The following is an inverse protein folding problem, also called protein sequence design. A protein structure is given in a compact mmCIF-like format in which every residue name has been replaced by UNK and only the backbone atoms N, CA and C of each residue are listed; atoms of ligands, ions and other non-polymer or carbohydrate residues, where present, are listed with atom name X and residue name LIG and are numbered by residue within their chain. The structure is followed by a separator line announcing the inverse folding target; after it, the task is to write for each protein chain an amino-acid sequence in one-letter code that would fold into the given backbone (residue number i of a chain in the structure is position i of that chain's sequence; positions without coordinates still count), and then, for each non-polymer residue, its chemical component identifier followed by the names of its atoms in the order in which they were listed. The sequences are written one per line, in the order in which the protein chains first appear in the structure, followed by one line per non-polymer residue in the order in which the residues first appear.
data_IF_926552277354
#
_entry.id   IF_926552277354
#
_cell.length_a   1.000
_cell.length_b   1.000
_cell.length_c   1.000
_cell.angle_alpha   90.00
_cell.angle_beta   90.00
_cell.angle_gamma   90.00
#
_symmetry.space_group_name_H-M   'P 1'
#
loop_
_entity.id
_entity.type
_entity.pdbx_description
1 polymer ?
#
# COMPACT_ATOMS: atom_id res chain seq x y z
N UNK A 1 30.08 0.91 -19.43
CA UNK A 1 29.28 0.45 -18.00
C UNK A 1 28.14 -0.06 -18.05
N UNK A 2 27.87 -1.36 -18.20
CA UNK A 2 26.39 -1.75 -18.36
C UNK A 2 26.10 -2.18 -17.19
N UNK A 3 24.91 -1.55 -16.31
CA UNK A 3 24.52 -1.58 -15.12
C UNK A 3 24.09 -2.82 -14.56
N UNK A 4 24.87 -3.83 -13.87
CA UNK A 4 23.96 -4.39 -13.06
C UNK A 4 23.86 -4.32 -11.82
N UNK A 5 22.35 -4.22 -11.67
CA UNK A 5 21.79 -4.12 -10.00
C UNK A 5 21.46 -5.21 -9.44
N UNK A 6 22.21 -5.17 -8.22
CA UNK A 6 21.82 -5.98 -7.23
C UNK A 6 21.04 -5.48 -6.18
N UNK A 7 19.66 -6.64 -6.04
CA UNK A 7 19.04 -6.03 -4.40
C UNK A 7 19.00 -7.02 -3.58
N UNK A 8 19.18 -6.51 -2.49
CA UNK A 8 18.84 -7.77 -1.68
C UNK A 8 17.36 -7.61 -0.93
N UNK A 9 16.75 -8.76 -0.97
CA UNK A 9 15.36 -9.04 -0.02
C UNK A 9 15.02 -10.23 0.86
N UNK A 10 14.51 -9.88 1.84
CA UNK A 10 14.16 -10.91 2.85
C UNK A 10 12.14 -11.41 2.53
N UNK A 11 12.32 -12.70 2.26
CA UNK A 11 11.17 -13.50 2.40
C UNK A 11 11.06 -14.39 3.09
N UNK A 12 10.15 -14.61 3.39
CA UNK A 12 9.28 -15.53 4.53
C UNK A 12 10.74 -15.54 5.63
N UNK A 13 11.53 -14.85 6.33
CA UNK A 13 12.65 -14.83 7.02
C UNK A 13 13.87 -15.35 6.04
N UNK A 14 13.88 -15.56 4.64
CA UNK A 14 15.08 -15.95 3.98
C UNK A 14 15.39 -14.85 3.14
N UNK A 15 17.15 -14.71 3.03
CA UNK A 15 17.92 -13.56 2.25
C UNK A 15 17.77 -14.15 1.18
N UNK A 16 17.32 -13.37 -0.21
CA UNK A 16 17.24 -13.80 -1.60
C UNK A 16 17.70 -12.62 -2.45
N UNK A 17 18.94 -12.72 -2.80
CA UNK A 17 19.62 -11.40 -3.69
C UNK A 17 19.15 -11.58 -5.14
N UNK A 18 19.09 -10.82 -5.84
CA UNK A 18 18.64 -10.50 -7.18
C UNK A 18 19.65 -9.80 -7.78
N UNK A 19 20.59 -10.47 -8.82
CA UNK A 19 20.98 -10.02 -9.88
C UNK A 19 20.26 -9.84 -10.43
N UNK A 20 20.19 -8.45 -11.53
CA UNK A 20 19.55 -8.15 -12.99
C UNK A 20 20.67 -7.60 -13.89
N UNK A 21 20.62 -8.47 -15.27
CA UNK A 21 21.20 -8.11 -15.71
C UNK A 21 20.56 -7.81 -16.89
N UNK A 22 21.44 -6.91 -17.73
CA UNK A 22 20.67 -6.05 -18.86
C UNK A 22 20.65 -6.39 -20.56
N UNK A 23 21.37 -7.77 -20.54
CA UNK A 23 21.10 -9.17 -21.35
C UNK A 23 21.15 -10.34 -21.32
N UNK A 24 20.88 -11.38 -22.12
CA UNK A 24 20.79 -12.77 -21.92
C UNK A 24 22.00 -13.29 -21.06
N UNK A 25 21.57 -14.51 -20.40
CA UNK A 25 22.91 -14.86 -19.79
C UNK A 25 23.20 -16.35 -20.44
N UNK A 26 25.14 -16.15 -20.84
CA UNK A 26 25.05 -17.40 -21.52
C UNK A 26 25.34 -18.86 -20.59
N UNK A 27 25.40 -20.12 -20.75
CA UNK A 27 25.83 -21.13 -19.96
C UNK A 27 27.23 -21.13 -19.42
N UNK A 28 28.15 -20.48 -19.73
CA UNK A 28 29.44 -20.33 -19.30
C UNK A 28 29.52 -19.11 -18.22
N UNK A 29 28.64 -18.39 -18.49
CA UNK A 29 28.22 -17.19 -17.23
C UNK A 29 27.55 -17.54 -16.04
N UNK A 30 26.51 -18.74 -16.13
CA UNK A 30 25.45 -19.20 -15.44
C UNK A 30 26.61 -20.16 -14.50
N UNK A 31 27.39 -20.48 -15.25
CA UNK A 31 28.13 -21.12 -14.55
C UNK A 31 29.57 -20.37 -13.42
N UNK A 32 30.16 -19.64 -14.13
CA UNK A 32 30.77 -18.83 -13.49
C UNK A 32 29.67 -18.12 -12.33
N UNK A 33 28.69 -17.81 -12.45
CA UNK A 33 27.56 -16.55 -11.04
C UNK A 33 27.32 -17.66 -10.13
N UNK A 34 27.38 -19.47 -10.79
CA UNK A 34 27.66 -19.96 -9.71
C UNK A 34 28.64 -20.19 -8.72
N UNK A 35 29.50 -20.51 -9.12
CA UNK A 35 31.34 -20.77 -8.59
C UNK A 35 31.58 -19.52 -7.56
N UNK A 36 31.33 -17.82 -8.24
CA UNK A 36 31.54 -16.82 -7.35
C UNK A 36 30.22 -17.11 -6.47
N UNK A 37 29.31 -17.14 -6.34
CA UNK A 37 28.31 -17.11 -5.31
C UNK A 37 28.66 -18.21 -4.15
N UNK A 38 29.11 -19.72 -4.63
CA UNK A 38 29.39 -20.52 -3.60
C UNK A 38 31.00 -19.97 -3.04
N UNK A 39 31.74 -19.67 -3.82
CA UNK A 39 32.63 -18.76 -3.10
C UNK A 39 32.96 -17.91 -2.40
N UNK A 40 31.80 -16.86 -2.01
CA UNK A 40 31.50 -15.61 -1.33
C UNK A 40 31.04 -16.41 -0.53
N UNK A 41 30.33 -17.75 -0.20
CA UNK A 41 29.54 -18.09 1.13
C UNK A 41 28.93 -17.18 2.06
N UNK A 42 27.71 -16.68 0.65
CA UNK A 42 26.62 -15.88 1.27
C UNK A 42 25.17 -16.67 1.30
N UNK A 43 25.10 -16.42 2.68
CA UNK A 43 23.84 -17.38 3.06
C UNK A 43 22.52 -16.89 1.79
N UNK A 44 21.40 -17.52 2.16
CA UNK A 44 20.43 -17.39 1.35
C UNK A 44 20.00 -17.67 -0.25
N UNK A 45 19.53 -17.83 -0.89
CA UNK A 45 19.06 -17.64 -2.30
C UNK A 45 19.76 -16.50 -3.34
N UNK A 46 19.73 -16.96 -4.44
CA UNK A 46 20.41 -16.24 -5.54
C UNK A 46 19.19 -16.63 -6.51
N UNK A 47 18.67 -15.19 -7.10
CA UNK A 47 18.12 -14.96 -8.39
C UNK A 47 18.67 -14.27 -9.09
N UNK A 48 18.89 -14.68 -10.70
CA UNK A 48 19.34 -13.94 -12.09
C UNK A 48 18.20 -14.07 -12.66
N UNK A 49 18.05 -12.49 -13.50
CA UNK A 49 17.48 -11.70 -13.85
C UNK A 49 17.83 -11.63 -15.06
N UNK A 50 17.94 -12.13 -16.59
CA UNK A 50 18.45 -11.85 -17.60
C UNK A 50 17.25 -11.09 -18.37
N UNK A 51 18.11 -10.48 -19.79
CA UNK A 51 17.21 -9.74 -20.66
C UNK A 51 16.83 -8.62 -19.98
N UNK A 52 17.21 -7.71 -19.04
CA UNK A 52 16.63 -6.98 -18.08
C UNK A 52 15.22 -6.97 -17.26
N UNK A 53 15.08 -7.82 -17.49
CA UNK A 53 14.17 -8.25 -16.39
C UNK A 53 14.12 -7.91 -15.20
N UNK A 54 13.59 -7.27 -14.41
CA UNK A 54 13.22 -6.48 -13.06
C UNK A 54 12.24 -7.10 -11.91
N UNK A 55 12.98 -7.51 -11.29
CA UNK A 55 12.14 -7.73 -10.19
C UNK A 55 11.31 -6.66 -9.09
N UNK A 56 9.80 -6.82 -9.16
CA UNK A 56 9.21 -5.61 -8.67
C UNK A 56 8.82 -6.20 -7.55
N UNK A 57 8.92 -6.37 -6.27
CA UNK A 57 8.29 -6.78 -4.91
C UNK A 57 7.25 -6.31 -4.67
N UNK A 58 5.91 -6.65 -5.69
CA UNK A 58 5.15 -6.30 -4.85
C UNK A 58 4.22 -6.62 -3.45
N UNK A 59 5.45 -6.88 -2.69
CA UNK A 59 5.72 -7.24 -1.10
C UNK A 59 4.12 -6.42 -0.56
N UNK A 60 2.96 -6.45 0.04
CA UNK A 60 2.36 -6.06 0.97
C UNK A 60 3.41 -4.83 1.71
N UNK A 61 3.26 -3.53 1.22
CA UNK A 61 4.33 -2.42 1.23
C UNK A 61 3.35 -2.18 2.70
N UNK A 62 4.07 -1.90 3.51
CA UNK A 62 3.63 -1.20 5.60
C UNK A 62 2.74 -0.12 4.96
N UNK A 63 3.36 0.53 4.33
CA UNK A 63 3.30 1.94 3.94
C UNK A 63 1.61 1.80 3.44
N UNK A 64 1.10 0.81 2.53
CA UNK A 64 0.42 0.95 2.03
C UNK A 64 -0.83 -0.08 2.66
N UNK A 65 -0.66 -0.98 3.29
CA UNK A 65 -1.44 -1.51 4.85
C UNK A 65 -1.56 -0.67 5.79
N UNK A 66 -0.59 0.14 6.07
CA UNK A 66 -0.40 1.37 7.20
C UNK A 66 -1.27 2.54 6.73
N UNK A 67 -1.57 2.92 4.90
CA UNK A 67 -2.70 3.95 4.38
C UNK A 67 -4.13 3.36 4.46
N UNK A 68 -4.21 2.03 3.95
CA UNK A 68 -5.17 1.29 4.26
C UNK A 68 -6.14 1.45 5.85
N UNK A 69 -5.02 1.00 6.78
CA UNK A 69 -6.11 1.38 8.48
C UNK A 69 -6.30 2.50 8.04
N UNK A 70 -5.13 3.47 8.13
CA UNK A 70 -5.47 5.50 8.63
C UNK A 70 -7.00 5.47 7.22
N UNK A 71 -6.80 4.90 6.34
CA UNK A 71 -8.01 5.31 5.25
C UNK A 71 -9.46 4.46 6.06
N UNK A 72 -9.17 3.62 6.58
CA UNK A 72 -10.82 2.87 7.16
C UNK A 72 -10.96 3.81 8.22
N UNK A 73 -10.05 4.23 9.45
CA UNK A 73 -10.40 4.61 10.56
C UNK A 73 -11.36 6.46 9.91
N UNK A 74 -10.70 6.99 9.38
CA UNK A 74 -11.08 8.24 8.65
C UNK A 74 -12.74 8.35 8.26
N UNK A 75 -12.47 6.75 7.45
CA UNK A 75 -14.29 6.89 6.88
C UNK A 75 -14.61 6.17 8.55
N UNK A 76 -14.88 5.76 9.32
CA UNK A 76 -15.51 5.50 10.44
C UNK A 76 -15.45 6.22 11.28
N UNK A 77 -14.64 7.43 11.40
CA UNK A 77 -14.66 8.81 12.22
C UNK A 77 -16.01 9.67 11.51
N UNK A 78 -15.48 9.67 9.81
CA UNK A 78 -16.90 10.71 9.15
C UNK A 78 -18.05 10.02 9.29
N UNK A 79 -18.47 8.97 9.41
CA UNK A 79 -19.54 7.68 9.78
C UNK A 79 -20.49 8.40 10.68
N UNK A 80 -19.03 8.54 12.12
CA UNK A 80 -19.77 8.66 13.56
C UNK A 80 -20.07 10.14 13.90
N UNK A 81 -19.87 11.15 12.65
CA UNK A 81 -20.06 12.69 13.35
C UNK A 81 -20.81 12.99 12.32
N UNK A 82 -22.13 12.12 11.92
CA UNK A 82 -23.32 12.47 10.85
C UNK A 82 -24.12 12.30 12.18
N UNK A 83 -24.26 12.15 13.37
CA UNK A 83 -25.50 12.05 14.41
C UNK A 83 -25.45 13.33 15.37
N UNK A 84 -24.99 14.36 14.69
CA UNK A 84 -25.62 15.06 15.66
C UNK A 84 -27.15 15.24 14.97
N UNK A 85 -28.22 14.67 15.93
CA UNK A 85 -29.54 14.82 16.61
C UNK A 85 -29.31 16.18 15.93
N UNK A 86 -30.72 16.66 15.02
CA UNK A 86 -31.28 17.96 14.79
C UNK A 86 -32.16 18.61 15.58
N UNK A 87 -31.27 19.18 16.99
CA UNK A 87 -32.16 19.88 17.66
C UNK A 87 -33.00 20.99 17.09
N UNK A 88 -34.43 20.85 17.26
CA UNK A 88 -35.17 21.88 16.20
C UNK A 88 -34.66 23.25 16.43
N UNK A 89 -34.57 24.21 16.19
CA UNK A 89 -34.54 25.13 15.76
C UNK A 89 -35.30 25.96 17.19
N UNK A 90 -35.02 26.84 18.35
CA UNK A 90 -35.66 27.45 18.98
C UNK A 90 -35.84 28.89 18.42
N UNK A 91 -36.70 29.63 18.53
CA UNK A 91 -37.06 31.04 18.10
C UNK A 91 -37.05 31.50 19.44
N UNK A 92 -37.29 32.88 19.67
CA UNK A 92 -36.41 34.09 20.62
C UNK A 92 -37.23 33.46 22.02
N UNK A 93 -38.27 32.86 21.67
CA UNK A 93 -39.57 32.84 22.84
C UNK A 93 -39.79 31.35 22.89
N UNK A 94 -38.42 30.35 22.44
CA UNK A 94 -38.65 28.99 22.90
C UNK A 94 -39.39 28.00 22.17
N UNK A 95 -39.91 28.54 21.07
CA UNK A 95 -41.28 27.59 20.09
C UNK A 95 -40.21 27.33 18.99
N UNK A 96 -40.50 25.91 18.44
CA UNK A 96 -39.87 25.10 17.75
C UNK A 96 -39.54 25.72 16.23
N UNK A 97 -38.67 26.06 15.82
CA UNK A 97 -38.86 26.47 14.03
C UNK A 97 -38.79 25.04 13.23
N UNK A 98 -40.90 24.79 13.05
CA UNK A 98 -40.67 23.65 11.79
C UNK A 98 -41.79 22.96 12.19
N UNK A 99 -43.09 23.39 12.66
CA UNK A 99 -43.96 23.22 12.02
C UNK A 99 -45.10 23.83 10.90
N UNK A 100 -45.48 22.53 10.14
CA UNK A 100 -46.27 23.13 8.62
C UNK A 100 -47.63 24.05 9.42
N UNK A 101 -47.07 25.32 8.73
CA UNK A 101 -48.54 26.05 9.04
C UNK A 101 -49.75 26.07 8.33
N UNK A 102 -50.89 25.32 9.32
CA UNK A 102 -51.33 24.65 8.29
C UNK A 102 -52.03 26.40 8.42
N UNK A 103 -52.10 26.81 6.82
CA UNK A 103 -52.96 27.75 7.12
C UNK A 103 -53.98 28.03 6.55
N UNK A 104 -54.83 27.27 6.97
CA UNK A 104 -56.14 26.66 6.72
C UNK A 104 -57.50 27.78 7.66
N UNK A 105 -56.94 28.78 8.00
CA UNK A 105 -57.84 29.86 8.86
C UNK A 105 -57.97 31.35 7.90
N UNK A 106 -58.68 31.43 7.07
CA UNK A 106 -59.29 32.32 6.45
C UNK A 106 -60.17 33.03 7.43
N UNK A 107 -59.80 34.47 7.83
CA UNK A 107 -61.16 35.07 8.16
C UNK A 107 -60.72 36.65 7.41
#
# INVERSE_FOLDING_TARGET
MTGMARQSLQVDGQEIVVLSLPGPVSGEQVEQIKQDWAAEGLPGKLLVLSDGAKLSVLGRDEQLDRIESLLTTLVESLADEGEEMEQPELTLDGEAVGGERDDSQLL
#
